data_IF_491991382142
#
_entry.id   IF_491991382142
#
_cell.length_a   1.000
_cell.length_b   1.000
_cell.length_c   1.000
_cell.angle_alpha   90.00
_cell.angle_beta   90.00
_cell.angle_gamma   90.00
#
_symmetry.space_group_name_H-M   'P 1'
#
loop_
_entity.id
_entity.type
_entity.pdbx_description
1 polymer ?
#
# COMPACT_ATOMS: atom_id res chain seq x y z
N UNK A 1 18.75 15.26 -18.33
CA UNK A 1 18.04 16.28 -17.84
C UNK A 1 17.26 15.96 -17.29
N UNK A 2 17.04 16.04 -16.25
CA UNK A 2 16.72 15.32 -14.77
C UNK A 2 14.99 16.27 -14.90
N UNK A 3 14.24 15.56 -14.96
CA UNK A 3 12.65 16.06 -14.54
C UNK A 3 12.45 16.49 -13.25
N UNK A 4 12.51 17.51 -12.60
CA UNK A 4 11.73 17.93 -11.55
C UNK A 4 10.16 17.62 -11.31
N UNK A 5 10.22 16.68 -10.80
CA UNK A 5 8.64 16.03 -10.89
C UNK A 5 7.90 16.49 -9.63
N UNK A 6 7.88 17.12 -8.97
CA UNK A 6 7.43 17.87 -7.88
C UNK A 6 6.74 19.05 -8.22
N UNK A 7 7.66 20.09 -9.56
CA UNK A 7 6.99 21.10 -9.63
C UNK A 7 6.26 20.82 -11.06
N UNK A 8 6.77 19.51 -12.00
CA UNK A 8 5.49 19.29 -12.49
C UNK A 8 3.84 18.93 -12.21
N UNK A 9 4.02 18.45 -10.76
CA UNK A 9 3.01 18.04 -10.49
C UNK A 9 2.32 19.17 -10.04
N UNK A 10 2.83 20.09 -9.30
CA UNK A 10 2.23 21.33 -8.84
C UNK A 10 1.77 22.81 -9.63
N UNK A 11 2.55 22.54 -11.02
CA UNK A 11 1.68 23.36 -12.23
C UNK A 11 0.77 22.08 -13.18
N UNK A 12 0.43 21.14 -13.05
CA UNK A 12 -0.47 20.23 -13.30
C UNK A 12 -1.59 20.39 -12.92
N UNK A 13 -1.73 19.88 -11.59
CA UNK A 13 -2.92 19.07 -10.22
C UNK A 13 -2.58 20.89 -9.92
N UNK A 14 -4.18 21.21 -10.25
CA UNK A 14 -4.86 22.33 -9.45
C UNK A 14 -5.62 22.04 -8.01
N UNK A 15 -4.65 22.46 -7.44
CA UNK A 15 -5.23 22.07 -5.81
C UNK A 15 -6.87 22.53 -5.53
N UNK A 16 -7.03 21.50 -5.54
CA UNK A 16 -8.93 21.93 -5.17
C UNK A 16 -9.66 20.33 -5.53
N UNK A 17 -10.73 19.42 -4.91
CA UNK A 17 -11.07 18.75 -4.37
C UNK A 17 -12.03 17.69 -5.95
N UNK A 18 -10.78 16.42 -6.76
CA UNK A 18 -11.97 15.94 -7.26
C UNK A 18 -11.03 16.21 -9.05
N UNK A 19 -10.43 16.70 -8.70
CA UNK A 19 -9.35 16.70 -11.03
C UNK A 19 -9.95 15.43 -11.10
N UNK A 20 -10.53 15.36 -12.49
CA UNK A 20 -11.03 14.18 -13.74
C UNK A 20 -9.42 14.20 -14.07
N UNK A 21 -9.43 12.41 -13.77
CA UNK A 21 -8.06 11.49 -14.55
C UNK A 21 -7.49 11.98 -15.92
N UNK A 22 -8.12 12.40 -16.62
CA UNK A 22 -8.22 12.62 -17.93
C UNK A 22 -7.59 13.89 -18.02
N UNK A 23 -8.20 15.00 -17.24
CA UNK A 23 -8.36 16.76 -17.68
C UNK A 23 -6.38 16.51 -16.67
N UNK A 24 -5.88 15.32 -15.97
CA UNK A 24 -4.59 15.53 -15.36
C UNK A 24 -3.38 14.87 -16.29
N UNK A 25 -3.81 14.17 -17.32
CA UNK A 25 -3.28 13.51 -18.18
C UNK A 25 -3.15 14.63 -19.02
N UNK A 26 -4.09 15.02 -19.60
CA UNK A 26 -3.95 16.01 -20.23
C UNK A 26 -3.09 17.18 -20.20
N UNK A 27 -2.80 17.76 -19.20
CA UNK A 27 -2.26 18.75 -18.33
C UNK A 27 -0.58 18.56 -18.53
N UNK A 28 -0.53 17.06 -18.17
CA UNK A 28 0.90 16.53 -17.98
C UNK A 28 1.58 16.33 -19.72
N UNK A 29 0.55 16.33 -19.93
CA UNK A 29 1.23 16.13 -21.71
C UNK A 29 1.72 17.60 -22.40
N UNK A 30 0.85 18.61 -22.24
CA UNK A 30 0.64 19.79 -22.33
C UNK A 30 1.87 20.53 -22.00
N UNK A 31 2.47 20.11 -20.66
CA UNK A 31 3.51 20.34 -19.87
C UNK A 31 4.92 19.92 -20.35
N UNK A 32 4.87 18.63 -20.82
CA UNK A 32 5.85 17.68 -21.72
C UNK A 32 6.26 18.46 -23.06
N UNK A 33 5.20 18.87 -23.71
CA UNK A 33 5.43 19.67 -25.01
C UNK A 33 5.69 20.84 -24.74
N UNK A 34 5.40 22.01 -23.93
CA UNK A 34 6.68 23.18 -23.56
C UNK A 34 7.82 22.98 -22.87
N UNK A 35 8.15 21.83 -22.05
CA UNK A 35 9.33 21.89 -21.39
C UNK A 35 10.23 20.95 -22.11
N UNK A 36 9.73 20.06 -22.96
CA UNK A 36 10.54 18.83 -23.73
C UNK A 36 10.06 17.70 -23.24
N UNK A 37 9.57 16.81 -23.71
CA UNK A 37 9.74 15.09 -22.90
C UNK A 37 11.33 14.83 -23.16
N UNK A 38 11.28 13.92 -21.29
CA UNK A 38 12.02 13.14 -21.42
C UNK A 38 12.28 12.60 -22.69
N UNK A 39 13.63 12.15 -23.41
CA UNK A 39 13.40 11.00 -24.08
C UNK A 39 13.80 9.83 -23.28
N UNK A 40 12.96 9.22 -22.95
CA UNK A 40 13.04 7.97 -21.97
C UNK A 40 13.58 6.91 -23.18
N UNK A 41 14.98 6.07 -22.65
CA UNK A 41 15.20 5.26 -23.81
C UNK A 41 14.38 4.50 -23.99
N UNK A 42 13.50 4.78 -25.23
CA UNK A 42 12.91 3.06 -25.51
C UNK A 42 13.74 2.46 -25.59
N UNK A 43 14.35 1.76 -25.38
CA UNK A 43 15.65 0.42 -25.43
C UNK A 43 14.88 -0.30 -26.62
N UNK A 44 15.12 -0.54 -27.64
CA UNK A 44 14.01 -1.65 -28.26
C UNK A 44 14.27 -2.87 -27.64
N UNK A 45 12.98 -3.09 -27.13
CA UNK A 45 13.08 -4.84 -26.90
C UNK A 45 14.12 -5.62 -27.72
N UNK A 46 14.85 -6.43 -28.15
CA UNK A 46 15.10 -7.49 -28.54
C UNK A 46 13.95 -8.48 -28.90
N UNK A 47 14.05 -9.23 -29.86
CA UNK A 47 12.89 -9.73 -30.36
C UNK A 47 12.76 -10.84 -29.62
N UNK A 48 14.31 -11.75 -28.81
CA UNK A 48 13.88 -12.26 -27.79
C UNK A 48 13.35 -11.85 -26.43
N UNK A 49 13.64 -10.87 -26.50
CA UNK A 49 12.34 -10.98 -24.85
C UNK A 49 11.36 -10.00 -25.34
N UNK A 50 10.66 -9.61 -26.61
CA UNK A 50 9.28 -9.23 -27.53
C UNK A 50 8.68 -11.06 -27.33
N UNK A 51 9.67 -12.04 -27.75
CA UNK A 51 8.71 -13.12 -27.98
C UNK A 51 9.13 -14.14 -26.59
N UNK A 52 9.22 -13.36 -25.24
CA UNK A 52 9.57 -13.91 -23.90
C UNK A 52 8.36 -12.83 -23.45
N UNK A 53 7.91 -11.91 -23.88
CA UNK A 53 7.30 -11.25 -23.12
C UNK A 53 5.65 -12.01 -24.00
N UNK A 54 5.54 -11.69 -24.85
CA UNK A 54 4.03 -12.63 -25.58
C UNK A 54 4.15 -13.72 -25.10
N UNK A 55 4.92 -14.95 -24.75
CA UNK A 55 4.97 -16.01 -24.32
C UNK A 55 3.77 -15.88 -22.79
N UNK A 56 4.55 -14.61 -21.75
CA UNK A 56 4.07 -14.57 -20.64
C UNK A 56 2.75 -14.32 -20.80
N UNK A 57 2.18 -13.48 -21.66
CA UNK A 57 1.05 -12.70 -22.01
C UNK A 57 -0.12 -13.92 -22.36
N UNK A 58 0.75 -14.93 -22.93
CA UNK A 58 -0.23 -16.01 -23.54
C UNK A 58 -0.57 -16.84 -22.03
N UNK A 59 0.60 -16.90 -21.32
CA UNK A 59 0.14 -17.98 -20.42
C UNK A 59 -0.71 -17.47 -19.36
N UNK A 60 -0.88 -16.10 -19.04
CA UNK A 60 -1.50 -15.42 -18.75
C UNK A 60 -2.91 -15.29 -18.91
N UNK A 61 -2.90 -15.38 -20.05
CA UNK A 61 -4.29 -15.42 -20.75
C UNK A 61 -4.64 -16.68 -20.82
N UNK A 62 -3.96 -17.63 -20.80
CA UNK A 62 -4.47 -19.18 -20.54
C UNK A 62 -4.83 -19.56 -19.59
N UNK A 63 -4.21 -19.30 -18.30
CA UNK A 63 -4.75 -19.56 -16.94
C UNK A 63 -5.82 -18.45 -16.31
N UNK A 64 -5.89 -17.39 -16.93
CA UNK A 64 -7.55 -16.39 -17.13
C UNK A 64 -8.43 -17.12 -17.32
N UNK A 65 -8.38 -17.71 -19.06
CA UNK A 65 -9.35 -18.17 -19.71
C UNK A 65 -10.06 -19.85 -18.95
N UNK A 66 -8.95 -20.56 -18.47
CA UNK A 66 -8.58 -21.80 -17.91
C UNK A 66 -10.07 -21.11 -16.49
N UNK A 67 -9.58 -20.23 -15.95
CA UNK A 67 -10.38 -19.79 -14.55
C UNK A 67 -11.73 -19.79 -14.84
N UNK A 68 -12.05 -19.21 -15.99
CA UNK A 68 -13.38 -18.60 -16.65
C UNK A 68 -14.01 -19.58 -17.34
N UNK A 69 -13.32 -20.93 -18.04
CA UNK A 69 -13.71 -22.08 -18.64
C UNK A 69 -14.17 -22.13 -19.95
N UNK A 70 -13.51 -21.23 -20.19
CA UNK A 70 -13.82 -20.26 -21.56
C UNK A 70 -12.45 -20.58 -22.75
N UNK A 71 -12.63 -20.70 -24.02
CA UNK A 71 -11.46 -20.77 -25.19
C UNK A 71 -10.66 -21.69 -24.66
N UNK A 72 -11.23 -23.02 -24.56
CA UNK A 72 -9.95 -24.13 -24.03
C UNK A 72 -8.94 -24.30 -25.66
N UNK A 73 -7.91 -24.25 -25.48
CA UNK A 73 -6.83 -24.40 -26.28
C UNK A 73 -7.02 -26.11 -26.93
N UNK A 74 -6.80 -25.97 -28.14
CA UNK A 74 -6.57 -27.56 -28.81
C UNK A 74 -6.15 -28.44 -28.34
N UNK A 75 -6.39 -29.93 -28.45
CA UNK A 75 -5.49 -31.05 -27.86
C UNK A 75 -4.06 -30.87 -28.57
N UNK A 76 -2.88 -31.39 -27.35
CA UNK A 76 -1.81 -31.23 -27.51
C UNK A 76 -1.22 -29.38 -27.84
N UNK A 77 -1.48 -28.42 -28.16
CA UNK A 77 -1.11 -27.08 -27.20
C UNK A 77 -0.74 -26.46 -26.13
N UNK A 78 0.65 -26.18 -26.44
CA UNK A 78 0.90 -25.51 -25.62
C UNK A 78 0.66 -24.69 -24.01
N UNK A 79 0.12 -24.25 -24.43
CA UNK A 79 -0.70 -23.70 -23.65
C UNK A 79 -2.32 -24.33 -22.91
N UNK A 80 -1.97 -25.40 -23.08
CA UNK A 80 -3.31 -26.49 -23.00
C UNK A 80 -3.22 -26.95 -21.23
N UNK A 81 -1.73 -26.58 -20.71
CA UNK A 81 -1.69 -27.15 -19.41
C UNK A 81 -1.78 -26.31 -18.61
N UNK A 82 -1.15 -25.06 -18.82
CA UNK A 82 -2.00 -23.34 -18.38
C UNK A 82 -3.44 -22.87 -18.42
N UNK A 83 -4.62 -23.25 -19.11
CA UNK A 83 -5.56 -23.60 -19.45
C UNK A 83 -5.96 -24.66 -17.92
N UNK A 84 -5.38 -25.56 -18.22
CA UNK A 84 -6.16 -26.68 -17.35
C UNK A 84 -5.62 -25.81 -16.10
N UNK A 85 -3.98 -25.41 -15.44
CA UNK A 85 -4.13 -24.46 -14.28
C UNK A 85 -5.60 -23.70 -13.82
N UNK A 86 -5.69 -23.01 -15.17
CA UNK A 86 -6.41 -21.92 -14.67
C UNK A 86 -8.30 -22.85 -14.17
N UNK A 87 -8.19 -23.94 -14.59
CA UNK A 87 -9.76 -24.72 -13.76
C UNK A 87 -8.79 -25.23 -12.40
N UNK A 88 -8.24 -25.90 -12.18
CA UNK A 88 -7.95 -26.16 -10.65
C UNK A 88 -7.61 -24.91 -9.88
N UNK A 89 -7.74 -23.81 -10.08
CA UNK A 89 -7.75 -22.68 -9.02
C UNK A 89 -8.81 -22.10 -9.47
N UNK A 90 -9.76 -22.68 -10.29
CA UNK A 90 -11.12 -21.94 -10.29
C UNK A 90 -12.18 -22.96 -9.62
N UNK A 91 -11.86 -24.50 -9.39
CA UNK A 91 -12.03 -25.53 -7.94
C UNK A 91 -11.73 -25.08 -6.82
N UNK A 92 -10.42 -24.26 -6.62
CA UNK A 92 -9.85 -23.91 -5.49
C UNK A 92 -10.47 -23.14 -4.85
N UNK A 93 -10.76 -21.87 -5.66
CA UNK A 93 -11.40 -21.23 -5.28
C UNK A 93 -12.89 -21.38 -5.24
N UNK A 94 -13.90 -22.19 -5.37
CA UNK A 94 -15.14 -22.36 -5.15
C UNK A 94 -14.80 -23.27 -3.53
N UNK A 95 -13.90 -24.14 -3.30
CA UNK A 95 -13.51 -24.74 -1.90
C UNK A 95 -12.56 -24.32 -1.17
N UNK A 96 -12.29 -22.72 -1.34
CA UNK A 96 -11.30 -22.05 -0.42
C UNK A 96 -11.51 -20.29 -0.66
N UNK A 97 -11.98 -19.50 0.48
CA UNK A 97 -12.56 -18.20 0.35
C UNK A 97 -10.97 -17.44 0.17
N UNK A 98 -10.30 -17.83 -1.21
CA UNK A 98 -9.27 -16.95 -1.46
C UNK A 98 -10.27 -16.01 -2.79
N UNK A 99 -10.36 -14.78 -1.80
CA UNK A 99 -10.65 -13.61 -3.43
C UNK A 99 -9.49 -13.40 -3.00
N UNK A 100 -9.11 -12.63 -4.66
CA UNK A 100 -7.98 -11.49 -4.56
C UNK A 100 -8.20 -10.48 -4.19
N UNK A 101 -9.02 -10.05 -3.74
CA UNK A 101 -9.85 -9.53 -3.24
C UNK A 101 -9.09 -8.89 -1.38
N UNK A 102 -8.22 -9.67 -0.62
CA UNK A 102 -7.62 -9.85 0.41
C UNK A 102 -6.44 -9.23 0.00
N UNK A 103 -6.35 -7.92 0.51
CA UNK A 103 -4.95 -7.38 0.26
C UNK A 103 -3.44 -7.95 1.24
N UNK A 104 -2.85 -8.40 0.01
CA UNK A 104 -1.45 -8.57 1.36
C UNK A 104 -0.60 -8.06 2.34
N UNK A 105 -1.55 -6.74 2.77
CA UNK A 105 -1.42 -5.73 4.06
C UNK A 105 -2.63 -6.14 5.00
N UNK A 106 -2.50 -6.71 6.04
CA UNK A 106 -2.74 -6.77 7.16
C UNK A 106 -2.84 -5.20 7.34
N UNK A 107 -4.41 -4.17 7.15
CA UNK A 107 -4.26 -3.23 7.50
C UNK A 107 -4.37 -3.06 9.08
N UNK A 108 -3.79 -2.05 9.92
CA UNK A 108 -3.39 -1.90 11.22
C UNK A 108 -4.88 -2.21 12.26
N UNK A 109 -4.93 -2.95 13.22
CA UNK A 109 -6.14 -3.52 14.06
C UNK A 109 -6.55 -1.80 14.11
N UNK A 110 -7.48 -2.06 13.29
CA UNK A 110 -8.57 -1.07 13.53
C UNK A 110 -9.37 -1.01 14.68
N UNK A 111 -9.26 -0.82 15.90
CA UNK A 111 -10.09 -0.58 16.89
C UNK A 111 -11.36 -0.25 16.92
N UNK A 112 -12.24 -1.41 17.09
CA UNK A 112 -13.89 -1.42 17.05
C UNK A 112 -14.25 -0.04 17.57
N UNK A 113 -15.55 0.34 17.73
CA UNK A 113 -16.39 1.28 18.02
C UNK A 113 -16.20 1.14 19.51
N UNK A 114 -16.52 0.19 20.06
CA UNK A 114 -16.51 -0.41 21.34
C UNK A 114 -15.25 -0.06 22.35
N UNK A 115 -13.83 -0.73 21.44
CA UNK A 115 -12.88 -0.29 21.81
C UNK A 115 -12.45 1.07 21.75
N UNK A 116 -13.29 2.10 20.92
CA UNK A 116 -12.56 3.49 21.28
C UNK A 116 -13.60 4.15 22.17
N UNK A 117 -14.53 3.64 21.75
CA UNK A 117 -15.60 4.54 23.25
C UNK A 117 -15.26 4.10 24.65
N UNK A 118 -14.34 2.64 24.78
CA UNK A 118 -13.96 2.02 25.89
C UNK A 118 -12.22 3.34 26.43
N UNK A 119 -11.87 3.71 25.44
CA UNK A 119 -10.76 4.62 25.70
C UNK A 119 -11.50 5.94 26.10
N UNK A 120 -12.50 6.35 25.31
CA UNK A 120 -12.86 7.44 25.66
C UNK A 120 -13.27 8.02 27.01
N UNK A 121 -13.81 6.59 27.86
CA UNK A 121 -14.63 6.59 28.83
C UNK A 121 -13.14 6.52 29.79
N UNK A 122 -12.29 5.81 29.74
CA UNK A 122 -11.06 5.82 30.61
C UNK A 122 -10.00 7.04 30.87
N UNK A 123 -9.95 7.99 29.35
CA UNK A 123 -9.34 8.92 29.23
C UNK A 123 -10.73 10.53 30.04
N UNK A 124 -11.77 10.56 29.88
CA UNK A 124 -12.46 10.79 30.72
C UNK A 124 -12.30 11.01 32.07
N UNK A 125 -12.29 9.45 32.57
CA UNK A 125 -11.83 9.21 33.97
C UNK A 125 -10.38 9.86 34.56
N UNK A 126 -9.61 9.40 33.50
CA UNK A 126 -8.32 10.12 33.90
C UNK A 126 -8.05 11.42 33.56
N UNK A 127 -8.82 12.38 33.09
CA UNK A 127 -8.82 13.53 33.01
C UNK A 127 -9.70 14.75 34.13
N UNK A 128 -10.04 13.86 34.97
CA UNK A 128 -10.90 14.20 36.25
C UNK A 128 -11.52 15.75 36.19
N UNK A 129 -10.65 16.52 36.94
CA UNK A 129 -11.31 17.92 37.19
C UNK A 129 -10.38 18.67 36.19
N UNK A 130 -9.49 18.15 34.86
CA UNK A 130 -9.44 18.83 33.85
C UNK A 130 -10.27 20.01 33.15
N UNK A 131 -9.76 21.15 33.09
CA UNK A 131 -10.41 22.30 32.13
C UNK A 131 -9.46 23.05 31.26
N UNK A 132 -10.59 22.96 30.04
CA UNK A 132 -9.46 23.99 29.00
C UNK A 132 -10.08 25.35 28.65
N UNK A 133 -8.90 26.06 28.32
CA UNK A 133 -9.29 27.49 28.08
C UNK A 133 -10.03 27.99 26.69
N UNK A 134 -11.02 28.57 26.54
CA UNK A 134 -11.66 28.52 24.98
C UNK A 134 -11.13 29.83 24.55
N UNK A 135 -10.47 30.39 25.34
CA UNK A 135 -9.40 31.63 24.54
C UNK A 135 -8.52 31.78 24.32
N UNK A 136 -8.15 33.04 23.16
CA UNK A 136 -6.52 32.91 22.65
C UNK A 136 -5.81 33.19 23.60
N UNK A 137 -4.44 32.57 23.41
CA UNK A 137 -3.45 32.71 24.29
C UNK A 137 -2.85 34.18 24.63
N UNK A 138 -2.98 35.10 24.00
CA UNK A 138 -2.97 36.80 24.28
C UNK A 138 -4.14 37.09 24.64
N UNK A 139 -5.36 36.52 25.43
CA UNK A 139 -6.14 36.83 26.71
C UNK A 139 -5.40 37.01 27.32
N UNK A 140 -4.74 35.88 28.09
CA UNK A 140 -3.47 35.93 29.42
C UNK A 140 -3.28 37.31 29.61
N UNK A 141 -1.88 38.30 28.22
CA UNK A 141 -0.97 38.47 28.66
C UNK A 141 -1.54 40.21 29.09
N UNK A 142 -2.87 40.44 28.87
CA UNK A 142 -3.72 41.50 29.09
C UNK A 142 -4.85 41.28 30.37
N UNK A 143 -4.94 40.01 30.52
CA UNK A 143 -5.90 40.05 32.05
C UNK A 143 -7.62 39.85 31.70
N UNK A 144 -7.59 39.59 30.28
CA UNK A 144 -8.99 39.63 30.29
C UNK A 144 -10.05 38.36 30.28
N UNK A 145 -9.12 37.31 31.11
CA UNK A 145 -9.74 35.93 31.44
C UNK A 145 -10.27 36.25 32.55
N UNK A 146 -11.57 35.40 33.07
CA UNK A 146 -12.20 35.13 33.94
C UNK A 146 -12.72 33.37 34.13
N UNK A 147 -13.35 32.90 35.74
CA UNK A 147 -13.70 31.61 35.88
C UNK A 147 -14.82 31.28 34.21
N UNK A 148 -15.41 31.76 33.77
CA UNK A 148 -16.44 31.42 32.47
C UNK A 148 -15.58 31.21 31.57
N UNK A 149 -14.45 31.59 30.93
CA UNK A 149 -13.53 31.04 30.30
C UNK A 149 -12.59 29.61 30.16
N UNK A 150 -13.50 29.26 30.95
CA UNK A 150 -12.55 27.38 31.42
C UNK A 150 -13.94 26.61 31.07
N UNK A 151 -13.65 25.28 30.21
CA UNK A 151 -14.79 24.36 30.21
C UNK A 151 -13.82 22.99 30.13
N UNK A 152 -14.62 22.38 31.62
CA UNK A 152 -14.49 21.21 31.95
C UNK A 152 -14.19 19.73 30.27
N UNK A 153 -13.18 19.37 30.47
CA UNK A 153 -12.64 18.71 29.43
C UNK A 153 -13.51 17.19 29.40
N UNK A 154 -13.82 16.77 30.43
CA UNK A 154 -14.33 15.40 30.63
C UNK A 154 -15.64 15.37 30.34
N UNK A 155 -16.59 17.04 30.54
CA UNK A 155 -17.68 16.94 30.07
C UNK A 155 -18.00 17.12 28.52
N UNK A 156 -17.11 17.72 27.75
CA UNK A 156 -16.86 17.70 26.10
C UNK A 156 -17.05 16.38 25.46
N UNK A 157 -17.78 16.06 24.99
CA UNK A 157 -17.42 14.53 24.43
C UNK A 157 -16.83 14.74 23.21
N UNK A 158 -16.66 15.98 22.19
CA UNK A 158 -15.57 16.18 21.10
C UNK A 158 -14.44 16.41 21.22
N UNK A 159 -14.08 17.19 22.56
CA UNK A 159 -12.97 16.89 23.03
C UNK A 159 -11.89 15.51 23.48
N UNK A 160 -12.97 14.85 24.22
CA UNK A 160 -12.37 13.64 24.99
C UNK A 160 -12.29 13.07 23.55
N UNK A 161 -12.73 12.78 22.71
CA UNK A 161 -12.53 11.96 21.42
C UNK A 161 -11.71 12.64 20.76
N UNK A 162 -11.26 13.66 20.30
CA UNK A 162 -10.38 13.62 20.08
C UNK A 162 -8.18 13.22 20.53
N UNK A 163 -8.59 13.48 22.23
CA UNK A 163 -7.61 13.31 22.69
C UNK A 163 -7.32 11.64 22.77
N UNK A 164 -8.52 11.02 22.77
CA UNK A 164 -8.46 9.12 22.65
C UNK A 164 -8.42 9.17 21.33
N UNK A 165 -8.56 9.69 19.92
CA UNK A 165 -7.97 9.11 18.84
C UNK A 165 -6.17 9.67 18.50
N UNK A 166 -5.70 10.65 19.46
CA UNK A 166 -4.18 11.22 19.46
C UNK A 166 -3.57 9.90 20.49
N UNK A 167 -4.19 9.27 21.38
CA UNK A 167 -3.62 8.40 22.44
C UNK A 167 -3.56 7.19 21.86
N UNK A 168 -4.38 6.59 20.80
CA UNK A 168 -4.59 5.69 19.95
C UNK A 168 -3.78 5.69 19.39
N UNK A 169 -3.42 6.80 18.63
CA UNK A 169 -2.07 6.97 17.24
C UNK A 169 -0.72 6.97 17.81
N UNK A 170 -0.74 7.27 19.03
CA UNK A 170 0.72 7.06 20.04
C UNK A 170 0.48 5.98 20.41
N UNK A 171 -0.21 5.16 21.00
CA UNK A 171 0.45 3.40 20.91
C UNK A 171 0.08 2.75 19.90
N UNK A 172 -0.47 3.24 18.66
CA UNK A 172 0.07 2.45 17.66
C UNK A 172 1.42 2.69 16.97
N UNK A 173 1.81 3.74 17.10
CA UNK A 173 3.23 4.04 16.68
C UNK A 173 3.86 3.98 18.20
N UNK A 174 3.89 3.78 19.01
CA UNK A 174 4.65 2.74 19.92
C UNK A 174 4.62 1.35 20.41
N UNK A 175 3.92 0.85 19.58
CA UNK A 175 3.88 -0.62 18.84
C UNK A 175 4.85 -1.50 18.92
N UNK A 176 5.30 -2.77 19.93
CA UNK A 176 6.88 -3.31 20.18
C UNK A 176 7.60 -3.45 18.94
N UNK A 177 8.65 -3.15 18.82
CA UNK A 177 9.83 -3.44 17.56
C UNK A 177 9.67 -4.98 17.39
N UNK A 178 9.08 -5.61 18.55
CA UNK A 178 9.24 -7.25 18.54
C UNK A 178 8.26 -7.36 17.25
N UNK A 179 7.20 -6.81 17.30
CA UNK A 179 5.92 -8.15 16.39
C UNK A 179 6.18 -7.22 14.94
N UNK A 180 7.18 -6.45 14.62
CA UNK A 180 7.44 -5.71 13.62
C UNK A 180 8.38 -6.48 12.94
N UNK A 181 9.51 -6.92 14.10
CA UNK A 181 10.63 -7.97 13.50
C UNK A 181 10.29 -9.01 13.52
N UNK A 182 9.02 -9.69 14.39
CA UNK A 182 9.01 -11.15 13.81
C UNK A 182 8.46 -11.24 12.70
N UNK A 183 7.56 -10.29 11.97
CA UNK A 183 6.57 -10.41 10.95
C UNK A 183 8.28 -10.41 9.93
N UNK A 184 8.89 -9.23 10.23
CA UNK A 184 9.96 -8.96 8.82
C UNK A 184 11.35 -9.95 8.70
N UNK A 185 11.15 -10.82 9.69
CA UNK A 185 11.63 -12.30 9.85
C UNK A 185 11.14 -13.52 9.01
N UNK A 186 9.24 -13.29 9.23
CA UNK A 186 8.90 -14.22 8.46
C UNK A 186 8.90 -13.81 6.88
N UNK A 187 9.16 -12.76 6.58
CA UNK A 187 8.84 -12.26 5.10
C UNK A 187 10.30 -12.47 4.61
N UNK A 188 11.42 -12.43 5.42
CA UNK A 188 12.62 -13.08 4.20
C UNK A 188 12.93 -14.16 4.52
N UNK A 189 12.06 -15.07 5.40
CA UNK A 189 12.03 -16.69 5.07
C UNK A 189 11.26 -17.17 3.86
N UNK A 190 10.25 -16.31 3.47
CA UNK A 190 8.75 -16.57 2.43
C UNK A 190 10.08 -16.30 0.80
N UNK A 191 10.75 -14.89 1.08
CA UNK A 191 11.59 -14.56 0.43
C UNK A 191 12.05 -15.62 -0.41
N UNK A 192 13.09 -15.82 0.85
CA UNK A 192 14.41 -17.12 0.55
C UNK A 192 13.81 -18.29 -0.45
N UNK A 193 12.53 -18.73 0.01
CA UNK A 193 11.77 -20.21 0.32
C UNK A 193 11.10 -20.13 -1.47
N UNK A 194 10.61 -18.64 -1.83
CA UNK A 194 10.06 -18.69 -3.59
C UNK A 194 11.23 -18.40 -4.12
N UNK A 195 12.46 -17.91 -3.77
CA UNK A 195 13.79 -17.76 -4.69
C UNK A 195 13.74 -19.02 -4.97
N UNK A 196 14.21 -20.26 -4.00
CA UNK A 196 14.80 -21.28 -4.07
C UNK A 196 13.73 -22.51 -4.84
N UNK A 197 12.48 -22.18 -4.77
CA UNK A 197 11.14 -22.75 -5.81
C UNK A 197 11.38 -21.82 -6.83
N UNK A 198 11.67 -20.84 -7.17
CA UNK A 198 11.80 -20.22 -9.03
C UNK A 198 13.36 -20.68 -9.17
N UNK A 199 14.35 -20.97 -8.52
CA UNK A 199 15.65 -21.76 -8.96
C UNK A 199 15.53 -23.06 -9.58
N UNK A 200 14.78 -23.51 -8.91
CA UNK A 200 14.39 -25.38 -9.27
C UNK A 200 13.49 -25.88 -10.50
N UNK A 201 12.94 -24.43 -10.84
CA UNK A 201 11.94 -24.43 -12.21
C UNK A 201 12.57 -23.40 -12.97
N UNK A 202 14.04 -22.92 -13.08
CA UNK A 202 14.88 -22.45 -14.09
C UNK A 202 14.72 -22.69 -15.21
N UNK A 203 15.14 -24.06 -15.69
CA UNK A 203 14.79 -24.65 -16.82
C UNK A 203 12.87 -24.57 -17.88
N UNK A 204 12.24 -24.44 -16.99
CA UNK A 204 10.88 -24.37 -17.26
C UNK A 204 10.47 -23.24 -17.29
N UNK A 205 11.13 -21.92 -16.66
CA UNK A 205 10.41 -20.83 -17.13
C UNK A 205 11.19 -20.06 -16.82
N UNK A 206 11.74 -18.72 -17.89
CA UNK A 206 12.85 -17.35 -17.65
C UNK A 206 12.65 -16.86 -16.47
N UNK A 207 12.90 -17.17 -15.42
CA UNK A 207 12.20 -16.66 -14.02
C UNK A 207 13.19 -15.44 -13.80
N UNK A 208 14.37 -15.15 -14.07
CA UNK A 208 15.58 -14.68 -14.03
C UNK A 208 14.96 -13.08 -13.38
N UNK A 209 14.62 -12.54 -14.03
CA UNK A 209 14.31 -11.03 -13.48
C UNK A 209 13.50 -11.22 -11.85
N UNK A 210 12.13 -12.40 -12.20
CA UNK A 210 11.95 -12.39 -10.35
C UNK A 210 13.16 -13.13 -9.92
N UNK A 211 13.76 -13.93 -10.13
CA UNK A 211 14.83 -14.26 -8.97
C UNK A 211 15.63 -12.76 -8.46
N UNK A 212 16.21 -11.89 -9.72
CA UNK A 212 16.80 -10.70 -9.26
C UNK A 212 15.83 -9.61 -8.61
N UNK A 213 14.69 -9.33 -8.63
CA UNK A 213 13.77 -8.42 -8.09
C UNK A 213 14.03 -9.04 -6.31
N UNK A 214 13.78 -10.60 -6.18
CA UNK A 214 14.06 -11.13 -4.97
C UNK A 214 15.28 -10.84 -4.21
N UNK A 215 16.06 -11.02 -4.96
CA UNK A 215 18.04 -10.64 -4.28
C UNK A 215 17.80 -9.39 -4.30
N UNK A 216 17.17 -8.65 -4.81
CA UNK A 216 17.37 -7.04 -4.50
C UNK A 216 16.94 -6.48 -3.27
N UNK A 217 15.39 -7.53 -3.15
CA UNK A 217 14.54 -6.66 -2.14
C UNK A 217 14.97 -7.63 -0.81
N UNK A 218 16.43 -8.61 -0.28
CA UNK A 218 16.83 -9.23 -0.01
C UNK A 218 18.02 -8.20 0.61
N UNK A 219 18.56 -7.66 -0.21
CA UNK A 219 19.52 -6.77 -0.44
C UNK A 219 19.21 -5.04 0.42
N UNK A 220 18.15 -4.91 -0.34
CA UNK A 220 17.62 -3.79 0.68
C UNK A 220 17.44 -4.16 2.04
N UNK A 221 16.73 -5.32 2.59
CA UNK A 221 16.40 -5.99 4.51
C UNK A 221 17.81 -5.39 4.86
N UNK A 222 18.94 -6.47 4.24
CA UNK A 222 20.05 -5.83 5.13
C UNK A 222 20.64 -4.68 4.92
N UNK A 223 20.44 -3.82 4.59
CA UNK A 223 21.09 -2.26 4.42
C UNK A 223 20.40 -1.63 5.49
N UNK A 224 19.04 -1.92 5.60
CA UNK A 224 17.81 -1.25 7.02
C UNK A 224 18.44 -1.84 8.14
N UNK A 225 19.06 -3.24 7.83
CA UNK A 225 19.69 -3.70 9.66
C UNK A 225 20.83 -3.24 10.08
N UNK A 226 21.62 -2.68 8.76
CA UNK A 226 23.19 -1.57 8.96
C UNK A 226 22.92 -0.23 9.78
N UNK A 227 21.81 -0.09 9.33
CA UNK A 227 21.46 1.30 9.72
C UNK A 227 21.36 2.22 10.85
N UNK A 228 20.75 0.76 11.54
CA UNK A 228 20.50 1.09 13.25
C UNK A 228 20.92 1.18 13.99
#
# INVERSE_FOLDING_TARGET
MTIDVEKMLRETVPGGSVCDPQTIADSIRAWFAANGAPQIPTARLTDRQIAAQDARYAIDGAITYGRLGENKPPVGHWLAEYWSIGRQLARLGETSAWDNQTPVSAAPPVLTEEQRSKVRDAIAEALGGAYDCLQVWSAWGVGSMGPDDFHPVAEDDDRVAEIADAAIGAMIASQPTEARDAEQKQLIALLREARSTLEMWKDVAPAVSLCSDIDAALAAQRDSAKGK
#
